data_IF_851068945999
#
_entry.id   IF_851068945999
#
_cell.length_a   1.000
_cell.length_b   1.000
_cell.length_c   1.000
_cell.angle_alpha   90.00
_cell.angle_beta   90.00
_cell.angle_gamma   90.00
#
_symmetry.space_group_name_H-M   'P 1'
#
loop_
_entity.id
_entity.type
_entity.pdbx_description
1 polymer ?
#
# COMPACT_ATOMS: atom_id res chain seq x y z
N UNK A 1 -16.92 10.23 -8.52
CA UNK A 1 -15.34 11.12 -8.24
C UNK A 1 -15.19 11.36 -6.83
N UNK A 2 -16.29 12.00 -6.06
CA UNK A 2 -16.12 12.23 -4.65
C UNK A 2 -15.72 11.10 -3.91
N UNK A 3 -16.76 10.30 -4.18
CA UNK A 3 -16.08 8.81 -3.16
C UNK A 3 -15.03 7.89 -3.00
N UNK A 4 -14.22 8.38 -4.59
CA UNK A 4 -13.10 7.86 -4.78
C UNK A 4 -11.67 9.02 -3.87
N UNK A 5 -12.19 10.00 -4.00
CA UNK A 5 -11.00 10.99 -3.58
C UNK A 5 -11.71 10.82 -2.04
N UNK A 6 -12.19 10.67 -1.04
CA UNK A 6 -12.52 10.28 -0.03
C UNK A 6 -12.19 9.24 0.71
N UNK A 7 -12.06 7.70 -0.31
CA UNK A 7 -11.34 6.43 0.27
C UNK A 7 -9.85 6.99 0.57
N UNK A 8 -9.45 7.72 -0.75
CA UNK A 8 -8.10 7.33 -1.18
C UNK A 8 -7.45 8.94 0.00
N UNK A 9 -8.19 9.80 0.55
CA UNK A 9 -7.82 10.41 1.93
C UNK A 9 -7.78 9.75 3.23
N UNK A 10 -8.89 8.98 3.27
CA UNK A 10 -9.09 8.03 4.53
C UNK A 10 -7.94 7.01 4.17
N UNK A 11 -7.11 6.40 3.24
CA UNK A 11 -6.63 5.55 3.08
C UNK A 11 -5.10 6.28 3.49
N UNK A 12 -4.45 7.34 2.98
CA UNK A 12 -3.71 7.66 3.51
C UNK A 12 -3.51 8.55 4.56
N UNK A 13 -4.74 8.90 5.48
CA UNK A 13 -4.87 9.14 6.79
C UNK A 13 -4.22 7.85 7.68
N UNK A 14 -5.26 6.25 7.50
CA UNK A 14 -4.71 5.40 7.65
C UNK A 14 -2.90 4.55 7.60
N UNK A 15 -2.44 5.31 6.41
CA UNK A 15 -1.22 5.33 6.64
C UNK A 15 -0.13 5.92 6.95
N UNK A 16 -0.81 6.89 7.40
CA UNK A 16 0.53 8.02 8.20
C UNK A 16 -0.36 8.18 9.48
N UNK A 17 -0.93 6.71 10.07
CA UNK A 17 -1.21 6.51 11.19
C UNK A 17 -2.43 6.83 12.28
N UNK A 18 -2.99 7.80 11.36
CA UNK A 18 -4.36 8.92 11.99
C UNK A 18 -5.58 8.09 11.82
N UNK A 19 -6.86 7.58 12.38
CA UNK A 19 -7.64 7.03 12.00
C UNK A 19 -8.26 8.54 11.92
N UNK A 20 -9.52 8.02 10.47
CA UNK A 20 -9.81 9.07 9.93
C UNK A 20 -11.00 9.16 10.44
N UNK A 21 -11.46 8.37 11.29
CA UNK A 21 -13.21 9.08 12.15
C UNK A 21 -12.64 9.72 13.24
N UNK A 22 -12.14 9.53 14.31
CA UNK A 22 -11.74 9.90 15.99
C UNK A 22 -10.33 10.69 15.79
N UNK A 23 -9.22 10.32 14.33
CA UNK A 23 -8.17 11.14 14.71
C UNK A 23 -7.34 10.62 15.69
N UNK A 24 -7.25 9.38 16.60
CA UNK A 24 -6.52 8.55 17.31
C UNK A 24 -5.53 8.18 16.90
N UNK A 25 -4.59 7.13 17.12
CA UNK A 25 -3.68 6.33 16.40
C UNK A 25 -4.17 5.09 16.05
N UNK A 26 -3.65 4.85 14.74
CA UNK A 26 -3.98 3.51 14.25
C UNK A 26 -2.79 2.35 14.47
N UNK A 27 -3.30 1.37 15.10
CA UNK A 27 -2.56 0.01 14.68
C UNK A 27 -2.34 -0.62 13.28
N UNK A 28 -1.23 -0.85 12.45
CA UNK A 28 -0.93 -1.55 11.62
C UNK A 28 -0.52 -2.83 11.57
N UNK A 29 -1.24 -3.69 11.31
CA UNK A 29 -0.83 -5.48 11.28
C UNK A 29 -0.65 -6.10 9.73
N UNK A 30 0.35 -6.56 9.77
CA UNK A 30 0.70 -7.26 8.45
C UNK A 30 0.02 -9.04 8.50
N UNK A 31 -0.48 -9.51 7.13
CA UNK A 31 -0.78 -10.88 7.20
C UNK A 31 -0.15 -11.06 5.92
N UNK A 32 0.92 -12.05 6.22
CA UNK A 32 1.62 -13.00 5.13
C UNK A 32 0.81 -14.24 4.55
N UNK A 33 0.06 -14.62 3.43
CA UNK A 33 0.05 -15.57 3.19
C UNK A 33 1.72 -16.14 2.61
N UNK A 34 2.02 -17.38 3.14
CA UNK A 34 3.43 -18.04 3.33
C UNK A 34 2.83 -19.32 1.87
N UNK A 35 1.69 -19.65 1.46
CA UNK A 35 1.03 -20.58 0.08
C UNK A 35 0.56 -19.86 -0.93
N UNK A 36 0.90 -19.11 -1.02
CA UNK A 36 0.28 -17.45 -2.05
C UNK A 36 1.06 -18.26 -3.64
N UNK A 37 0.01 -18.05 -4.53
CA UNK A 37 0.07 -18.37 -5.86
C UNK A 37 0.88 -17.36 -6.71
N UNK A 38 0.84 -17.26 -8.19
CA UNK A 38 1.39 -16.43 -8.81
C UNK A 38 0.70 -14.52 -8.58
N UNK A 39 1.41 -13.94 -8.21
CA UNK A 39 0.69 -12.55 -8.64
C UNK A 39 -0.02 -12.38 -9.77
N UNK A 40 -1.10 -11.71 -9.61
CA UNK A 40 -1.83 -10.97 -10.30
C UNK A 40 -3.46 -12.18 -10.49
N UNK A 41 -2.75 -13.38 -9.82
CA UNK A 41 -4.39 -14.27 -9.99
C UNK A 41 -4.64 -14.74 -8.45
N UNK A 42 -6.38 -15.12 -8.27
CA UNK A 42 -6.60 -15.05 -7.27
C UNK A 42 -6.14 -16.46 -6.06
N UNK A 43 -5.71 -16.41 -5.11
CA UNK A 43 -5.07 -17.10 -4.49
C UNK A 43 -6.39 -18.04 -3.71
N UNK A 44 -5.48 -19.77 -3.89
CA UNK A 44 -6.39 -20.40 -3.43
C UNK A 44 -6.42 -20.26 -1.67
N UNK A 45 -5.32 -20.42 -1.08
CA UNK A 45 -5.09 -20.49 0.06
C UNK A 45 -5.44 -19.37 1.05
N UNK A 46 -5.57 -18.12 0.35
CA UNK A 46 -5.82 -16.61 0.95
C UNK A 46 -7.06 -15.63 0.64
N UNK A 47 -7.16 -16.28 -1.16
CA UNK A 47 -8.52 -15.61 -1.60
C UNK A 47 -8.22 -14.26 -2.73
N UNK A 48 -6.65 -13.73 -1.90
CA UNK A 48 -6.74 -12.26 -2.60
C UNK A 48 -5.38 -12.57 -3.68
N UNK A 49 -5.48 -11.07 -3.90
CA UNK A 49 -4.27 -11.72 -5.59
C UNK A 49 -2.94 -11.22 -4.99
N UNK A 50 -2.68 -10.57 -3.73
CA UNK A 50 -1.39 -10.65 -3.13
C UNK A 50 -0.64 -11.05 -1.96
N UNK A 51 0.45 -11.58 -1.50
CA UNK A 51 0.77 -12.37 -0.48
C UNK A 51 0.81 -11.17 0.88
N UNK A 52 0.92 -10.43 0.44
CA UNK A 52 1.21 -9.33 1.61
C UNK A 52 -0.06 -8.52 1.77
N UNK A 53 -0.81 -8.50 3.01
CA UNK A 53 -1.62 -7.76 2.65
C UNK A 53 -1.83 -6.78 4.47
N UNK A 54 -2.41 -6.14 5.07
CA UNK A 54 -2.28 -5.07 5.95
C UNK A 54 -4.12 -4.71 6.77
N UNK A 55 -3.92 -4.84 7.97
CA UNK A 55 -5.06 -4.35 8.24
C UNK A 55 -5.16 -2.93 9.41
N UNK A 56 -5.20 -2.35 9.48
CA UNK A 56 -5.66 -1.02 10.35
C UNK A 56 -6.59 -1.31 11.25
N UNK A 57 -6.60 -0.33 12.46
CA UNK A 57 -7.40 -0.95 13.98
C UNK A 57 -6.80 0.47 14.66
N UNK A 58 -8.19 1.11 14.85
CA UNK A 58 -7.93 2.58 15.60
C UNK A 58 -7.57 1.69 16.96
N UNK A 59 -6.58 2.33 17.84
CA UNK A 59 -6.87 2.57 19.35
C UNK A 59 -7.78 2.85 20.20
N UNK A 60 -8.74 3.83 19.70
CA UNK A 60 -9.85 4.45 20.47
C UNK A 60 -11.16 4.05 19.75
N UNK A 61 -11.46 3.99 18.80
CA UNK A 61 -12.57 3.80 18.41
C UNK A 61 -12.92 2.47 17.54
N UNK A 62 -14.06 2.38 16.99
CA UNK A 62 -14.59 0.85 16.74
C UNK A 62 -13.84 0.90 15.13
N UNK A 63 -13.40 1.79 14.18
CA UNK A 63 -12.75 2.09 12.72
C UNK A 63 -11.85 0.96 12.91
N UNK A 64 -12.14 0.22 11.56
CA UNK A 64 -10.70 -0.95 11.48
C UNK A 64 -11.40 -0.84 9.81
N UNK A 65 -10.29 -1.18 9.03
CA UNK A 65 -9.92 -1.06 7.14
C UNK A 65 -8.61 -2.23 6.86
N UNK A 66 -8.43 -2.57 5.77
CA UNK A 66 -7.65 -2.73 5.19
C UNK A 66 -7.48 -3.30 3.84
N UNK A 67 -6.39 -4.00 3.29
CA UNK A 67 -6.68 -4.69 2.01
C UNK A 67 -4.77 -4.71 1.77
N UNK A 68 -4.89 -4.92 0.48
CA UNK A 68 -3.47 -4.70 -0.21
C UNK A 68 -2.67 -4.15 0.81
N UNK A 69 -0.75 -4.59 1.22
CA UNK A 69 -0.09 -4.05 1.71
C UNK A 69 0.51 -2.89 0.86
N UNK A 70 0.02 -2.76 -0.43
CA UNK A 70 0.07 -0.96 -0.62
C UNK A 70 0.12 -0.08 0.06
N UNK A 71 -1.56 -0.73 0.87
CA UNK A 71 -1.95 0.74 1.21
C UNK A 71 -1.21 1.44 2.47
N UNK A 72 -0.38 0.65 2.87
CA UNK A 72 0.48 1.27 4.28
C UNK A 72 1.87 2.14 4.02
N UNK A 73 1.56 1.46 2.38
CA UNK A 73 2.49 2.75 1.82
C UNK A 73 2.61 4.21 0.95
N UNK A 74 1.42 3.97 0.96
CA UNK A 74 0.40 5.40 0.38
C UNK A 74 1.00 6.84 0.80
N UNK A 75 1.29 6.98 2.02
CA UNK A 75 2.11 8.21 2.56
C UNK A 75 3.53 8.52 2.65
N UNK A 76 3.94 7.41 2.00
CA UNK A 76 5.41 7.39 1.67
C UNK A 76 5.71 8.50 0.84
N UNK A 77 6.80 9.13 0.71
CA UNK A 77 7.10 10.25 0.16
C UNK A 77 7.89 10.09 -1.32
N UNK A 78 8.31 9.13 -1.08
CA UNK A 78 9.32 8.38 -2.70
C UNK A 78 7.87 8.06 -3.47
N UNK A 79 7.30 7.32 -3.00
CA UNK A 79 6.09 6.37 -3.51
C UNK A 79 5.26 7.61 -3.98
N UNK A 80 5.00 9.06 -3.20
CA UNK A 80 4.06 10.19 -3.52
C UNK A 80 4.46 10.80 -4.90
N UNK A 81 6.08 11.24 -5.00
CA UNK A 81 6.53 11.60 -5.42
C UNK A 81 6.92 11.00 -6.66
N UNK A 82 7.01 9.37 -6.83
CA UNK A 82 6.85 8.83 -8.42
C UNK A 82 5.55 8.63 -8.80
N UNK A 83 4.52 8.86 -8.26
CA UNK A 83 3.10 9.00 -8.50
C UNK A 83 3.08 10.57 -9.18
N UNK A 84 3.56 11.28 -8.47
CA UNK A 84 3.30 12.75 -8.71
C UNK A 84 3.79 12.94 -9.89
N UNK A 85 5.01 12.39 -10.65
CA UNK A 85 5.87 13.15 -11.49
C UNK A 85 5.68 11.82 -12.60
N UNK A 86 4.51 10.74 -12.33
CA UNK A 86 4.11 10.65 -13.55
C UNK A 86 2.23 10.85 -13.64
N UNK A 87 1.93 11.99 -12.93
CA UNK A 87 0.72 12.60 -13.80
C UNK A 87 -0.51 11.88 -12.47
N UNK A 88 -0.05 10.96 -11.52
CA UNK A 88 -1.08 10.34 -10.81
C UNK A 88 -0.91 11.07 -9.14
N UNK A 89 -1.94 11.80 -9.02
CA UNK A 89 -1.84 12.89 -7.83
C UNK A 89 -2.76 11.87 -6.84
N UNK A 90 -2.65 10.97 -5.45
CA UNK A 90 -4.24 10.52 -4.99
C UNK A 90 -5.28 11.38 -4.33
N UNK A 91 -4.91 13.09 -4.15
CA UNK A 91 -5.52 13.40 -3.99
C UNK A 91 -6.49 14.31 -4.75
N UNK A 92 -5.85 14.64 -6.51
CA UNK A 92 -6.79 15.08 -7.00
C UNK A 92 -7.72 14.14 -7.73
N UNK A 93 -8.95 14.68 -8.00
CA UNK A 93 -10.26 13.80 -8.48
C UNK A 93 -10.04 13.11 -9.59
N UNK A 94 -9.36 13.84 -10.70
CA UNK A 94 -8.93 13.74 -11.74
C UNK A 94 -8.44 12.03 -12.42
N UNK A 95 -7.49 12.25 -11.23
CA UNK A 95 -6.39 10.76 -11.31
C UNK A 95 -6.57 9.66 -10.14
N UNK A 96 -7.89 9.96 -9.78
CA UNK A 96 -8.08 8.92 -8.94
C UNK A 96 -8.27 7.65 -9.47
N UNK A 97 -8.66 7.43 -10.25
CA UNK A 97 -8.37 6.40 -11.36
C UNK A 97 -7.15 5.36 -11.52
N UNK A 98 -6.46 6.25 -12.06
CA UNK A 98 -4.93 5.98 -12.14
C UNK A 98 -4.41 5.24 -10.86
N UNK A 99 -4.32 6.57 -9.44
CA UNK A 99 -4.07 5.82 -8.87
C UNK A 99 -4.28 4.36 -8.50
N UNK A 100 -5.34 4.68 -8.14
CA UNK A 100 -6.45 2.89 -8.11
C UNK A 100 -5.73 1.63 -8.90
N UNK A 101 -5.51 2.53 -10.12
CA UNK A 101 -5.06 1.17 -10.77
C UNK A 101 -3.77 0.63 -10.94
N UNK A 102 -2.75 1.81 -10.98
CA UNK A 102 -1.35 1.43 -9.81
C UNK A 102 -1.08 0.83 -9.02
N UNK A 103 -2.17 0.70 -7.85
CA UNK A 103 -2.39 0.07 -6.49
C UNK A 103 -2.83 -1.60 -6.77
N UNK A 104 -3.36 -1.93 -8.29
CA UNK A 104 -3.90 -2.96 -8.42
C UNK A 104 -2.39 -3.70 -8.96
N UNK A 105 -1.58 -3.03 -9.42
CA UNK A 105 -0.60 -3.48 -11.06
C UNK A 105 0.38 -3.59 -10.47
N UNK A 106 0.78 -3.34 -8.83
CA UNK A 106 2.33 -3.03 -8.29
C UNK A 106 2.70 -4.70 -8.24
N UNK A 107 4.13 -4.99 -8.13
CA UNK A 107 5.19 -6.66 -8.01
C UNK A 107 5.42 -6.05 -6.29
N UNK A 108 5.11 -7.79 -5.98
CA UNK A 108 5.96 -7.95 -4.54
C UNK A 108 6.78 -8.87 -4.68
N UNK A 109 7.52 -9.12 -3.75
CA UNK A 109 8.83 -10.13 -3.48
C UNK A 109 9.05 -10.01 -2.09
N UNK A 110 8.84 -11.11 -1.16
CA UNK A 110 9.04 -11.69 0.03
C UNK A 110 10.43 -11.91 0.05
N UNK A 111 11.64 -10.95 0.62
CA UNK A 111 12.86 -11.35 1.03
C UNK A 111 13.71 -12.20 2.10
N UNK A 112 12.91 -11.96 3.11
CA UNK A 112 13.04 -12.54 4.51
C UNK A 112 11.31 -12.97 5.33
N UNK A 113 11.42 -14.06 5.70
CA UNK A 113 10.48 -13.93 6.89
C UNK A 113 10.67 -13.49 8.41
N UNK A 114 11.55 -13.94 8.85
CA UNK A 114 12.25 -13.92 10.29
C UNK A 114 13.89 -13.09 10.02
N UNK A 115 13.65 -12.14 10.64
CA UNK A 115 12.66 -10.58 10.53
C UNK A 115 12.22 -10.38 9.28
N UNK A 116 11.28 -10.01 9.23
CA UNK A 116 10.79 -9.80 7.42
C UNK A 116 11.02 -8.99 7.05
N UNK A 117 11.14 -9.00 5.30
CA UNK A 117 11.29 -8.04 4.64
C UNK A 117 10.73 -8.18 2.86
N UNK A 118 10.59 -7.28 2.87
CA UNK A 118 9.66 -7.27 1.65
C UNK A 118 10.13 -6.14 0.62
N UNK A 119 9.60 -6.23 -0.81
CA UNK A 119 9.63 -5.35 -1.49
C UNK A 119 8.71 -5.32 -2.53
N UNK A 120 8.35 -4.38 -2.74
CA UNK A 120 7.33 -3.16 -4.02
C UNK A 120 7.48 -2.70 -4.91
N UNK A 121 6.92 -3.30 -6.32
CA UNK A 121 7.97 -2.42 -7.45
C UNK A 121 6.35 -1.82 -7.93
N UNK A 122 7.06 -0.59 -8.09
CA UNK A 122 6.08 0.62 -9.60
C UNK A 122 6.35 0.71 -10.03
N UNK A 123 5.80 0.49 -11.48
CA UNK A 123 5.99 0.57 -12.73
C UNK A 123 5.49 2.02 -13.53
N UNK A 124 5.95 3.06 -14.60
CA UNK A 124 5.37 4.00 -14.54
C UNK A 124 5.81 4.51 -15.62
N UNK A 125 5.71 4.55 -16.84
CA UNK A 125 6.36 4.89 -18.14
C UNK A 125 7.68 3.89 -18.44
N UNK A 126 8.74 4.60 -18.45
CA UNK A 126 10.24 3.73 -18.35
C UNK A 126 10.86 3.83 -17.19
N UNK A 127 10.05 4.17 -16.22
CA UNK A 127 10.95 4.10 -14.42
C UNK A 127 9.92 2.81 -13.69
N UNK A 128 10.86 2.92 -12.81
CA UNK A 128 10.64 2.13 -11.48
C UNK A 128 10.84 2.42 -10.29
N UNK A 129 9.87 2.52 -9.38
CA UNK A 129 10.44 2.41 -8.39
C UNK A 129 10.65 1.12 -6.90
N UNK A 130 11.27 0.81 -6.54
CA UNK A 130 11.25 -0.62 -5.43
C UNK A 130 11.46 0.39 -4.27
N UNK A 131 10.67 -0.26 -3.55
CA UNK A 131 10.53 0.24 -1.20
C UNK A 131 11.08 -1.12 -1.08
N UNK A 132 11.66 -1.28 -0.70
CA UNK A 132 12.50 -2.18 0.60
C UNK A 132 11.24 -1.92 2.09
N UNK A 133 10.84 -2.64 2.36
CA UNK A 133 9.85 -2.50 3.79
C UNK A 133 10.44 -3.74 4.85
N UNK A 134 10.03 -3.49 6.01
CA UNK A 134 10.45 -4.26 7.03
C UNK A 134 9.06 -5.19 7.97
N UNK A 135 9.34 -5.35 9.34
CA UNK A 135 8.12 -6.05 10.04
C UNK A 135 6.90 -5.50 10.25
N UNK A 136 7.00 -4.33 10.51
CA UNK A 136 5.90 -3.24 10.47
C UNK A 136 5.52 -2.61 9.18
N UNK A 137 5.76 -2.76 7.97
CA UNK A 137 5.87 -2.40 6.84
C UNK A 137 6.25 -1.02 6.84
N UNK A 138 7.34 -1.07 7.27
CA UNK A 138 8.02 0.54 7.42
C UNK A 138 8.73 0.84 5.89
N UNK A 139 9.21 1.40 5.61
CA UNK A 139 10.12 1.78 4.16
C UNK A 139 11.28 1.72 5.07
N UNK A 140 12.27 1.28 4.56
CA UNK A 140 13.85 1.04 4.72
C UNK A 140 14.65 1.50 4.09
N UNK A 141 13.79 1.06 2.68
CA UNK A 141 15.21 1.45 1.15
C UNK A 141 13.91 1.75 0.28
N UNK A 142 14.58 2.59 -0.67
CA UNK A 142 13.82 3.19 -2.16
C UNK A 142 14.72 3.29 -2.86
N UNK A 143 14.24 2.53 -3.64
CA UNK A 143 15.57 2.58 -5.47
C UNK A 143 14.31 3.18 -6.71
N UNK A 144 14.91 4.27 -7.24
CA UNK A 144 14.26 4.44 -8.54
C UNK A 144 15.24 4.35 -9.47
N UNK A 145 14.45 4.06 -10.47
CA UNK A 145 15.37 3.78 -11.65
C UNK A 145 14.35 4.01 -12.91
N UNK A 146 15.47 4.48 -14.16
CA UNK A 146 14.63 4.07 -15.59
C UNK A 146 15.21 3.59 -16.30
#
# INVERSE_FOLDING_TARGET
>A
QAAWTRTNLEILSMASGLCPRCSATIETKRHVCTDHGATGESCSACGGYYAVSVGFQCTNCIFSSGGAGVLALLSNTDLLDFLTDHGHNPVDPDSVRAVNELQMNYEERILAEDPFEAEFTFRADDETLTLTVDGDLSVVDSVRER
#
